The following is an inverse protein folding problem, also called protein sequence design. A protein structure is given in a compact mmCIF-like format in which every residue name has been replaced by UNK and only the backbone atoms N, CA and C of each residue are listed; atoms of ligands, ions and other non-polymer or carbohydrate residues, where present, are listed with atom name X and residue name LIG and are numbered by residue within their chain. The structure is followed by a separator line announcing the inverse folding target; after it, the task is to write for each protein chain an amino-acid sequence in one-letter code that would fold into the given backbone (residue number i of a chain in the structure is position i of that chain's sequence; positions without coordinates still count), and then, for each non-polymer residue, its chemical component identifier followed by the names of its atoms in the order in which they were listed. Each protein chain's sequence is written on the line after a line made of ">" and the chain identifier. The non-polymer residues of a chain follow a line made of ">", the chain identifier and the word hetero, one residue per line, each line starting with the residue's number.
data_IF_837431154820
#
_entry.id   IF_837431154820
#
_cell.length_a   1.000
_cell.length_b   1.000
_cell.length_c   1.000
_cell.angle_alpha   90.00
_cell.angle_beta   90.00
_cell.angle_gamma   90.00
#
_symmetry.space_group_name_H-M   'P 1'
#
loop_
_entity.id
_entity.type
_entity.pdbx_description
1 polymer ?
#
# COMPACT_ATOMS: atom_id res chain seq x y z
N UNK A 1 22.62 -17.72 -34.53
CA UNK A 1 21.19 -17.81 -34.27
C UNK A 1 20.72 -16.78 -33.40
N UNK A 2 21.33 -17.24 -31.90
CA UNK A 2 20.56 -16.66 -30.64
C UNK A 2 20.50 -15.48 -30.60
N UNK A 3 21.33 -14.35 -31.22
CA UNK A 3 21.60 -13.17 -30.87
C UNK A 3 20.02 -12.57 -31.87
N UNK A 4 19.93 -12.82 -33.04
CA UNK A 4 18.92 -12.80 -34.27
C UNK A 4 17.81 -13.25 -34.13
N UNK A 5 17.62 -14.16 -33.39
CA UNK A 5 16.29 -14.76 -32.74
C UNK A 5 15.71 -14.04 -31.53
N UNK A 6 16.29 -13.44 -31.08
CA UNK A 6 16.14 -12.49 -30.15
C UNK A 6 16.12 -10.79 -30.44
N UNK A 7 16.49 -10.69 -31.27
CA UNK A 7 16.27 -9.25 -32.40
C UNK A 7 14.69 -8.94 -32.73
N UNK A 8 14.62 -10.37 -33.40
CA UNK A 8 13.10 -11.05 -34.64
C UNK A 8 12.28 -10.90 -33.45
N UNK A 9 12.30 -11.64 -32.12
CA UNK A 9 11.33 -11.54 -31.23
C UNK A 9 10.96 -10.01 -30.41
N UNK A 10 11.94 -9.36 -30.12
CA UNK A 10 11.68 -8.05 -29.81
C UNK A 10 11.28 -7.04 -30.95
N UNK A 11 10.95 -7.36 -31.66
CA UNK A 11 10.56 -6.58 -33.18
C UNK A 11 9.22 -7.12 -33.28
N UNK A 12 8.56 -8.23 -33.07
CA UNK A 12 7.59 -9.19 -33.02
C UNK A 12 6.87 -8.83 -31.81
N UNK A 13 7.12 -8.28 -30.59
CA UNK A 13 7.15 -8.22 -29.02
C UNK A 13 6.35 -6.43 -29.66
N UNK A 14 7.31 -5.56 -30.26
CA UNK A 14 6.93 -4.53 -29.91
C UNK A 14 6.32 -3.95 -30.93
N UNK A 15 5.75 -4.53 -32.15
CA UNK A 15 4.51 -5.03 -32.99
C UNK A 15 3.27 -5.04 -32.66
N UNK A 16 3.26 -6.48 -31.54
CA UNK A 16 1.86 -6.79 -30.92
C UNK A 16 1.55 -5.73 -29.84
N UNK A 17 2.94 -5.30 -29.61
CA UNK A 17 2.30 -3.94 -28.51
C UNK A 17 1.75 -2.75 -29.27
N UNK A 18 1.94 -2.40 -30.14
CA UNK A 18 1.14 -1.49 -31.15
C UNK A 18 -0.27 -1.70 -31.44
N UNK A 19 -0.33 -3.32 -31.94
CA UNK A 19 -1.45 -3.83 -31.84
C UNK A 19 -2.41 -4.00 -30.85
N UNK A 20 -2.24 -4.16 -29.67
CA UNK A 20 -2.92 -4.78 -28.48
C UNK A 20 -3.41 -3.55 -28.08
N UNK A 21 -2.57 -2.40 -27.78
CA UNK A 21 -2.81 -1.21 -27.39
C UNK A 21 -3.31 -0.60 -28.51
N UNK A 22 -3.74 -0.75 -29.91
CA UNK A 22 -4.91 -0.16 -30.37
C UNK A 22 -6.14 -0.61 -30.69
N UNK A 23 -6.01 -2.40 -30.54
CA UNK A 23 -7.03 -2.89 -30.00
C UNK A 23 -8.05 -2.30 -28.80
N UNK A 24 -7.20 -2.42 -27.32
CA UNK A 24 -7.49 -2.44 -26.36
C UNK A 24 -8.27 -0.85 -26.32
N UNK A 25 -7.69 0.24 -26.82
CA UNK A 25 -8.14 1.61 -26.80
C UNK A 25 -9.46 1.86 -27.25
N UNK A 26 -9.56 1.15 -28.74
CA UNK A 26 -10.72 1.57 -30.09
C UNK A 26 -11.70 1.22 -28.83
N UNK A 27 -11.83 0.17 -27.82
CA UNK A 27 -12.87 -0.58 -27.31
C UNK A 27 -13.17 0.21 -26.44
N UNK A 28 -12.36 0.76 -25.77
CA UNK A 28 -12.22 1.32 -24.45
C UNK A 28 -12.85 3.09 -24.35
N UNK A 29 -12.25 3.45 -25.72
CA UNK A 29 -12.29 5.14 -26.47
C UNK A 29 -14.17 5.15 -26.33
N UNK A 30 -14.61 4.35 -26.88
CA UNK A 30 -16.29 4.69 -26.90
C UNK A 30 -16.79 4.09 -25.75
N UNK A 31 -16.64 3.46 -24.68
CA UNK A 31 -16.81 2.94 -23.52
C UNK A 31 -16.64 3.87 -22.02
N UNK A 32 -15.11 3.57 -21.43
CA UNK A 32 -14.83 3.85 -20.57
C UNK A 32 -14.48 4.95 -20.44
N UNK A 33 -13.95 5.58 -21.26
CA UNK A 33 -12.94 6.59 -21.66
C UNK A 33 -13.91 7.49 -22.08
N UNK A 34 -15.17 7.65 -22.81
CA UNK A 34 -15.78 8.52 -23.40
C UNK A 34 -16.00 9.74 -22.51
N UNK A 35 -16.44 9.46 -21.06
CA UNK A 35 -16.43 10.73 -20.63
C UNK A 35 -14.99 11.45 -20.10
N UNK A 36 -14.41 11.19 -20.26
CA UNK A 36 -12.64 11.72 -19.60
C UNK A 36 -12.01 12.11 -21.33
N UNK A 37 -12.91 12.43 -22.06
CA UNK A 37 -12.23 12.81 -23.13
C UNK A 37 -13.22 13.98 -24.08
N UNK A 38 -12.50 15.04 -24.68
CA UNK A 38 -13.49 16.10 -25.37
C UNK A 38 -14.10 15.18 -26.76
N UNK A 39 -15.29 15.61 -27.60
CA UNK A 39 -15.84 15.21 -28.67
C UNK A 39 -14.77 15.04 -29.64
N UNK A 40 -14.05 16.50 -29.98
CA UNK A 40 -13.25 16.88 -30.73
C UNK A 40 -11.47 15.95 -30.82
N UNK A 41 -11.01 15.55 -29.50
CA UNK A 41 -9.98 15.02 -28.97
C UNK A 41 -10.27 13.55 -29.59
N UNK A 42 -11.90 12.75 -28.99
CA UNK A 42 -11.98 11.50 -29.66
C UNK A 42 -12.15 11.72 -30.79
N UNK A 43 -12.89 12.33 -31.91
CA UNK A 43 -12.48 12.02 -33.04
C UNK A 43 -11.11 11.92 -33.86
N UNK A 44 -10.05 12.14 -33.12
CA UNK A 44 -8.94 12.99 -33.93
C UNK A 44 -7.92 11.70 -33.23
N UNK A 45 -8.15 10.81 -31.73
CA UNK A 45 -7.38 10.13 -31.19
C UNK A 45 -8.22 8.69 -32.47
N UNK A 46 -9.42 9.01 -32.53
CA UNK A 46 -10.09 7.68 -33.54
C UNK A 46 -9.46 7.86 -34.46
N UNK A 47 -9.43 8.59 -35.87
CA UNK A 47 -8.70 8.58 -36.29
C UNK A 47 -7.13 7.69 -36.59
N UNK A 48 -7.04 8.49 -36.09
CA UNK A 48 -5.45 7.93 -35.51
C UNK A 48 -4.71 6.60 -35.10
N UNK A 49 -6.12 6.28 -34.46
CA UNK A 49 -5.94 4.34 -34.25
C UNK A 49 -6.78 3.46 -35.08
N UNK A 50 -7.05 4.10 -35.72
CA UNK A 50 -7.80 3.78 -37.66
C UNK A 50 -6.65 3.64 -38.36
N UNK A 51 -5.99 4.79 -38.62
CA UNK A 51 -4.58 5.01 -39.53
C UNK A 51 -3.79 3.99 -38.95
N UNK A 52 -3.55 3.71 -37.38
CA UNK A 52 -2.52 2.76 -37.22
C UNK A 52 -2.65 1.33 -37.08
N UNK A 53 -4.17 1.37 -37.47
CA UNK A 53 -4.47 -0.45 -37.38
C UNK A 53 -4.23 -0.36 -39.26
N UNK A 54 -5.17 0.19 -39.44
CA UNK A 54 -4.48 0.26 -41.49
C UNK A 54 -2.75 0.44 -41.74
N UNK A 55 -2.19 1.01 -41.02
CA UNK A 55 -1.06 0.67 -41.43
C UNK A 55 -0.15 -0.62 -41.01
N UNK A 56 -0.77 -0.90 -39.63
CA UNK A 56 0.09 -2.14 -39.40
C UNK A 56 -0.42 -3.70 -40.30
N UNK A 57 -1.19 -3.25 -41.21
CA UNK A 57 -1.69 -4.64 -42.26
C UNK A 57 -0.82 -4.08 -43.63
N UNK A 58 -0.72 -3.07 -43.98
CA UNK A 58 -0.09 -2.35 -45.09
C UNK A 58 1.84 -2.08 -44.70
N UNK A 59 1.77 -0.77 -45.08
CA UNK A 59 3.91 -0.94 -44.41
C UNK A 59 4.10 -1.06 -43.53
N UNK A 60 3.25 -1.34 -42.48
CA UNK A 60 3.99 -1.75 -41.27
C UNK A 60 3.93 -3.08 -40.42
N UNK A 61 4.08 -4.17 -42.02
CA UNK A 61 4.14 -5.30 -42.09
C UNK A 61 5.35 -5.83 -40.90
N UNK A 62 6.81 -5.20 -41.87
CA UNK A 62 7.81 -5.41 -42.13
C UNK A 62 8.84 -4.46 -41.47
N UNK A 63 8.41 -3.97 -40.36
CA UNK A 63 9.24 -2.53 -40.12
C UNK A 63 10.22 -2.38 -39.22
N UNK A 64 11.27 -2.09 -38.78
CA UNK A 64 12.13 -1.98 -37.85
C UNK A 64 11.62 -1.56 -36.61
N UNK A 65 12.17 -2.68 -35.41
CA UNK A 65 11.94 -2.29 -33.73
C UNK A 65 11.33 -1.26 -33.45
N UNK A 66 12.43 -0.08 -34.23
CA UNK A 66 11.88 1.55 -33.03
C UNK A 66 11.04 1.74 -34.14
N UNK A 67 10.79 2.14 -35.14
CA UNK A 67 9.41 2.55 -36.10
C UNK A 67 7.83 2.27 -34.87
N UNK A 68 7.85 0.38 -34.58
CA UNK A 68 6.81 0.44 -33.80
C UNK A 68 7.07 1.31 -32.58
N UNK A 69 7.78 1.36 -32.02
CA UNK A 69 8.07 1.81 -30.62
C UNK A 69 7.93 3.36 -30.43
N UNK A 70 8.23 3.89 -31.50
CA UNK A 70 8.03 5.43 -31.55
C UNK A 70 6.33 5.84 -32.24
N UNK A 71 5.75 4.94 -33.02
CA UNK A 71 4.39 4.82 -33.33
C UNK A 71 3.50 4.96 -32.24
N UNK A 72 4.03 3.69 -31.41
CA UNK A 72 3.12 3.58 -29.81
C UNK A 72 3.53 4.65 -28.91
N UNK A 73 4.81 5.09 -28.89
CA UNK A 73 5.03 6.64 -28.26
C UNK A 73 3.96 7.67 -28.94
N UNK A 74 3.42 7.87 -30.07
CA UNK A 74 2.82 8.62 -30.60
C UNK A 74 1.29 8.47 -30.15
N UNK A 75 1.08 7.17 -30.48
CA UNK A 75 -0.28 7.03 -29.73
C UNK A 75 -0.68 7.22 -27.86
N UNK A 76 0.31 6.86 -27.35
CA UNK A 76 0.47 7.05 -26.13
C UNK A 76 0.69 8.67 -25.51
N UNK A 77 1.16 9.47 -26.34
CA UNK A 77 1.01 11.35 -26.17
C UNK A 77 -0.33 11.41 -25.60
N UNK A 78 -1.24 10.84 -26.27
CA UNK A 78 -2.75 11.25 -26.73
C UNK A 78 -3.78 10.47 -25.47
N UNK A 79 -3.43 8.80 -25.82
CA UNK A 79 -3.92 8.16 -24.66
C UNK A 79 -3.57 8.65 -23.39
N UNK A 80 -2.10 8.45 -23.23
CA UNK A 80 -2.23 8.28 -21.44
C UNK A 80 -3.15 9.37 -20.80
N UNK A 81 -3.16 10.71 -21.18
CA UNK A 81 -3.84 11.48 -20.20
C UNK A 81 -5.29 11.18 -20.00
N UNK A 82 -5.95 10.38 -21.13
CA UNK A 82 -7.51 10.15 -20.67
C UNK A 82 -7.46 8.88 -19.89
N UNK A 83 -6.09 7.72 -20.25
CA UNK A 83 -5.76 6.83 -19.20
C UNK A 83 -5.74 7.12 -17.61
N UNK A 84 -5.12 7.94 -17.81
CA UNK A 84 -4.66 8.59 -16.49
C UNK A 84 -5.70 9.34 -15.36
N UNK A 85 -6.37 10.12 -16.26
CA UNK A 85 -8.15 10.58 -15.88
C UNK A 85 -8.94 9.67 -15.22
N UNK A 86 -9.17 8.91 -16.16
CA UNK A 86 -10.21 7.31 -15.72
C UNK A 86 -10.33 6.61 -14.67
N UNK A 87 -8.14 6.47 -14.20
CA UNK A 87 -7.48 5.57 -13.54
C UNK A 87 -8.09 6.68 -12.17
N UNK A 88 -7.00 7.84 -12.60
CA UNK A 88 -7.82 8.67 -11.04
C UNK A 88 -8.88 9.00 -11.09
N UNK A 89 -10.07 8.52 -11.62
CA UNK A 89 -11.18 9.08 -11.29
C UNK A 89 -11.74 7.62 -9.94
N UNK A 90 -11.62 6.20 -10.23
CA UNK A 90 -11.72 5.40 -10.28
C UNK A 90 -11.09 5.14 -8.85
N UNK A 91 -9.98 5.83 -8.78
CA UNK A 91 -8.86 5.23 -7.52
C UNK A 91 -9.23 6.27 -6.62
N UNK A 92 -9.40 7.42 -6.85
CA UNK A 92 -9.31 8.78 -5.82
C UNK A 92 -10.31 8.58 -5.16
N UNK A 93 -11.72 8.29 -5.32
CA UNK A 93 -12.44 8.01 -3.64
C UNK A 93 -12.20 7.33 -2.85
N UNK A 94 -11.66 6.22 -3.35
CA UNK A 94 -11.49 5.36 -2.48
C UNK A 94 -9.70 5.70 -1.56
N UNK A 95 -8.90 6.59 -2.00
CA UNK A 95 -8.04 7.04 -1.79
C UNK A 95 -8.47 8.17 -0.70
N UNK A 96 -9.34 8.74 -0.70
CA UNK A 96 -10.09 10.01 0.03
C UNK A 96 -10.69 9.48 1.12
N UNK A 97 -11.42 7.89 0.76
CA UNK A 97 -11.99 7.23 1.76
C UNK A 97 -10.90 7.30 3.04
N UNK A 98 -10.29 6.26 2.47
CA UNK A 98 -8.80 5.86 3.54
C UNK A 98 -8.48 6.38 4.32
N UNK A 99 -7.99 7.61 3.62
CA UNK A 99 -7.23 9.18 4.32
C UNK A 99 -8.64 9.26 5.14
N UNK A 100 -9.94 9.52 5.05
CA UNK A 100 -10.62 10.10 5.69
C UNK A 100 -11.11 9.00 7.04
N UNK A 101 -10.90 8.01 6.95
CA UNK A 101 -10.82 6.67 8.12
C UNK A 101 -9.71 7.03 9.01
N UNK A 102 -8.50 7.20 8.37
CA UNK A 102 -7.55 7.33 9.50
C UNK A 102 -7.80 8.64 10.30
N UNK A 103 -8.33 9.73 9.90
CA UNK A 103 -8.48 11.07 10.60
C UNK A 103 -9.67 10.93 11.39
N UNK A 104 -10.26 10.16 10.77
CA UNK A 104 -11.68 9.57 12.17
C UNK A 104 -10.58 8.76 12.85
N UNK A 105 -10.05 7.69 13.06
CA UNK A 105 -9.43 7.19 13.81
C UNK A 105 -8.56 7.82 15.39
N UNK A 106 -8.00 8.36 14.31
CA UNK A 106 -6.85 9.48 14.86
C UNK A 106 -7.84 10.49 16.02
N UNK A 107 -9.03 11.22 15.63
CA UNK A 107 -9.72 11.66 16.39
C UNK A 107 -10.58 10.97 17.68
N UNK A 108 -10.91 9.67 17.14
CA UNK A 108 -11.74 9.22 18.37
C UNK A 108 -10.32 8.20 19.01
N UNK A 109 -8.79 8.64 19.45
CA UNK A 109 -7.79 8.77 20.05
C UNK A 109 -7.84 10.13 20.70
N UNK A 110 -7.70 10.79 20.13
CA UNK A 110 -8.03 12.56 20.34
C UNK A 110 -8.73 12.59 21.77
N UNK A 111 -10.25 12.91 21.73
CA UNK A 111 -10.91 11.77 22.11
C UNK A 111 -11.21 11.11 23.46
N UNK A 112 -10.77 10.02 23.41
CA UNK A 112 -10.69 8.90 24.11
C UNK A 112 -9.82 9.81 25.33
N UNK A 113 -8.63 10.70 24.80
CA UNK A 113 -7.16 11.19 25.65
C UNK A 113 -7.84 11.90 26.80
N UNK A 114 -8.40 13.25 25.97
CA UNK A 114 -9.50 14.33 26.08
C UNK A 114 -10.31 13.39 27.87
N UNK A 115 -10.96 12.50 27.36
CA UNK A 115 -12.14 11.96 28.71
C UNK A 115 -11.10 11.25 29.28
N UNK A 116 -9.86 11.07 29.42
CA UNK A 116 -8.91 10.60 30.56
C UNK A 116 -9.17 8.76 30.37
N UNK A 117 -9.29 8.65 29.11
CA UNK A 117 -9.19 6.63 28.80
C UNK A 117 -8.12 6.28 29.28
N UNK A 118 -8.21 5.45 29.91
CA UNK A 118 -6.65 4.46 30.67
C UNK A 118 -5.95 4.22 29.67
N UNK A 119 -6.30 3.83 28.41
CA UNK A 119 -5.52 3.43 27.37
C UNK A 119 -4.44 4.68 26.57
N UNK A 120 -4.93 6.09 27.26
CA UNK A 120 -4.13 7.21 26.24
C UNK A 120 -3.94 8.00 27.86
N UNK A 121 -4.15 7.85 29.13
CA UNK A 121 -3.87 8.79 30.08
C UNK A 121 -2.11 9.19 30.09
N UNK A 122 -1.81 8.48 29.83
CA UNK A 122 -0.47 8.00 29.98
C UNK A 122 0.32 9.08 28.97
N UNK A 123 -0.23 9.73 27.60
CA UNK A 123 0.48 10.59 26.37
C UNK A 123 -0.05 11.71 26.70
N UNK A 124 0.97 12.33 26.36
CA UNK A 124 1.60 13.53 26.56
C UNK A 124 0.56 15.03 26.00
N UNK A 125 -0.01 15.48 26.58
CA UNK A 125 -1.36 16.59 26.25
C UNK A 125 -1.04 17.65 25.16
N UNK A 126 0.76 17.85 25.29
CA UNK A 126 0.82 18.97 24.43
C UNK A 126 1.74 18.23 23.06
N UNK A 127 1.83 16.86 23.19
CA UNK A 127 2.23 16.08 21.89
C UNK A 127 0.88 15.73 21.15
N UNK A 128 -0.41 15.59 22.30
CA UNK A 128 -1.72 15.20 21.85
C UNK A 128 -2.58 16.51 20.91
N UNK A 129 -2.39 17.87 21.62
CA UNK A 129 -2.49 18.82 20.97
C UNK A 129 -2.02 19.31 19.48
N UNK A 130 -0.45 18.96 19.30
CA UNK A 130 -0.10 19.01 18.01
C UNK A 130 -0.61 18.17 17.15
N UNK A 131 -0.78 16.72 17.67
CA UNK A 131 -1.83 15.79 17.14
C UNK A 131 -3.24 15.58 16.33
N UNK A 132 -4.02 16.98 17.32
CA UNK A 132 -5.17 17.33 17.00
C UNK A 132 -5.20 18.66 16.48
N UNK A 133 -4.14 19.41 16.45
CA UNK A 133 -4.18 20.27 15.07
C UNK A 133 -3.41 19.97 13.74
N UNK A 134 -2.74 18.70 13.83
CA UNK A 134 -2.04 18.53 12.01
C UNK A 134 -3.66 17.98 11.46
N UNK A 135 -4.17 16.57 12.44
CA UNK A 135 -5.64 15.64 12.14
C UNK A 135 -6.16 17.22 11.65
N UNK A 136 -6.79 18.24 12.54
CA UNK A 136 -7.75 19.59 11.97
C UNK A 136 -6.79 19.96 10.42
N UNK A 137 -5.51 20.36 10.12
CA UNK A 137 -5.23 21.11 8.71
C UNK A 137 -5.29 20.19 8.41
N UNK A 138 -5.27 18.35 8.30
CA UNK A 138 -5.40 17.28 7.30
C UNK A 138 -7.19 16.97 6.41
N UNK A 139 -7.86 17.28 8.08
CA UNK A 139 -9.31 17.12 7.53
C UNK A 139 -9.81 18.57 6.55
N UNK A 140 -9.19 19.54 6.60
CA UNK A 140 -9.51 20.89 6.24
C UNK A 140 -9.24 20.64 4.78
N UNK A 141 -7.81 20.34 4.40
CA UNK A 141 -7.03 20.35 3.42
C UNK A 141 -7.73 19.51 2.27
N UNK A 142 -8.37 17.72 2.78
CA UNK A 142 -8.80 16.87 2.45
C UNK A 142 -10.53 17.15 1.81
N UNK A 143 -11.37 18.26 2.98
CA UNK A 143 -12.73 18.68 2.26
C UNK A 143 -12.33 19.94 1.41
N UNK A 144 -11.13 20.40 1.72
CA UNK A 144 -10.97 22.23 0.49
C UNK A 144 -10.48 20.94 -1.09
N UNK A 145 -9.76 19.68 -1.46
CA UNK A 145 -9.54 19.24 -2.28
C UNK A 145 -11.02 18.34 -3.14
N UNK A 146 -11.62 17.94 -2.23
CA UNK A 146 -13.02 17.38 -2.46
C UNK A 146 -13.99 18.02 -3.17
N UNK A 147 -13.97 19.61 -2.34
CA UNK A 147 -14.71 20.32 -2.60
C UNK A 147 -14.59 20.93 -4.02
N UNK A 148 -13.09 21.12 -4.43
CA UNK A 148 -12.02 21.78 -5.47
C UNK A 148 -12.35 20.63 -6.60
N UNK A 149 -12.39 19.26 -6.21
CA UNK A 149 -12.51 18.31 -7.43
C UNK A 149 -14.09 18.09 -7.63
N UNK A 150 -15.19 18.32 -7.21
CA UNK A 150 -16.06 18.47 -7.41
C UNK A 150 -16.75 19.59 -8.71
N UNK A 151 -16.14 20.62 -8.53
CA UNK A 151 -16.46 21.42 -9.76
C UNK A 151 -15.79 21.19 -11.16
N UNK A 152 -15.08 20.19 -11.02
CA UNK A 152 -14.17 20.10 -12.70
C UNK A 152 -14.98 18.70 -13.22
N UNK A 153 -15.01 19.06 -14.38
CA UNK A 153 -15.56 18.19 -15.68
C UNK A 153 -14.66 16.91 -15.43
N UNK A 154 -15.20 15.87 -15.61
CA UNK A 154 -14.02 14.72 -15.65
C UNK A 154 -12.90 14.33 -16.69
N UNK A 155 -13.22 15.95 -17.85
CA UNK A 155 -12.22 16.11 -18.80
C UNK A 155 -11.10 17.09 -18.68
N UNK A 156 -11.37 17.68 -17.65
CA UNK A 156 -9.77 18.29 -17.03
C UNK A 156 -8.98 17.39 -16.08
N UNK A 157 -7.86 17.98 -16.01
CA UNK A 157 -7.34 17.36 -14.75
C UNK A 157 -7.43 17.56 -13.43
N UNK A 158 -7.57 16.51 -12.59
CA UNK A 158 -7.52 16.50 -11.56
C UNK A 158 -7.41 17.59 -10.42
N UNK A 159 -7.44 18.08 -9.50
CA UNK A 159 -7.18 19.26 -9.01
C UNK A 159 -6.11 18.42 -7.59
N UNK A 160 -6.31 16.94 -7.16
CA UNK A 160 -5.84 16.25 -6.64
C UNK A 160 -5.31 14.62 -7.02
N UNK A 161 -4.03 14.61 -7.43
CA UNK A 161 -3.75 12.90 -7.47
C UNK A 161 -4.39 11.75 -6.65
N UNK A 162 -4.10 10.67 -6.66
CA UNK A 162 -3.81 9.46 -5.86
C UNK A 162 -2.91 9.61 -5.32
N UNK A 163 -1.61 9.75 -6.10
CA UNK A 163 -0.47 10.23 -5.65
C UNK A 163 -0.11 10.97 -4.42
N UNK A 164 -0.79 11.82 -4.64
CA UNK A 164 -0.53 12.90 -3.50
C UNK A 164 -1.59 12.82 -2.24
N UNK A 165 -2.67 12.06 -2.19
CA UNK A 165 -3.61 11.63 -1.15
C UNK A 165 -2.70 10.58 -0.20
N UNK A 166 -1.87 9.64 -1.00
CA UNK A 166 -1.17 8.69 -0.48
C UNK A 166 0.00 9.19 0.24
N UNK A 167 0.33 10.02 -0.60
CA UNK A 167 1.59 10.79 0.11
C UNK A 167 1.50 11.36 1.27
N UNK A 168 0.12 12.27 1.53
CA UNK A 168 -0.51 12.77 2.56
C UNK A 168 -1.32 11.84 4.02
N UNK A 169 -1.82 10.68 3.47
CA UNK A 169 -1.61 9.72 4.01
C UNK A 169 -0.35 8.81 5.10
N UNK A 170 0.67 8.80 4.19
CA UNK A 170 1.84 8.53 5.04
C UNK A 170 2.43 9.24 5.90
N UNK A 171 2.12 11.08 5.58
CA UNK A 171 2.89 12.46 6.25
C UNK A 171 1.73 11.55 7.41
N UNK A 172 0.80 11.87 7.30
CA UNK A 172 -0.22 11.39 8.99
C UNK A 172 -0.07 10.37 9.84
N UNK A 173 -0.21 9.30 8.65
CA UNK A 173 0.89 8.46 9.45
C UNK A 173 2.02 8.31 10.49
N UNK A 174 3.22 9.33 9.23
CA UNK A 174 4.00 9.02 9.96
C UNK A 174 4.32 10.31 11.55
N UNK A 175 3.64 11.14 11.25
CA UNK A 175 3.16 12.11 12.69
C UNK A 175 2.35 12.01 14.03
N UNK A 176 1.04 11.01 13.40
CA UNK A 176 0.57 10.58 14.10
C UNK A 176 0.90 9.72 14.95
N UNK A 177 1.31 8.20 14.45
CA UNK A 177 1.37 7.25 14.98
C UNK A 177 2.18 6.72 16.10
N UNK A 178 3.96 7.84 16.18
CA UNK A 178 4.67 7.59 17.04
C UNK A 178 4.35 8.42 18.54
N UNK A 179 2.92 9.29 18.39
CA UNK A 179 3.17 9.94 19.57
C UNK A 179 1.50 8.88 19.95
N UNK A 180 0.30 8.65 18.96
CA UNK A 180 -1.00 7.45 19.11
C UNK A 180 -0.61 6.81 19.69
N UNK A 181 0.60 5.45 19.38
CA UNK A 181 0.65 4.71 20.17
C UNK A 181 1.58 4.42 20.42
N UNK A 182 2.47 5.39 21.38
CA UNK A 182 3.04 5.29 22.43
C UNK A 182 2.99 4.58 23.62
N UNK A 183 3.77 3.34 24.10
CA UNK A 183 3.29 2.35 24.77
C UNK A 183 3.61 3.15 26.26
N UNK A 184 2.38 2.46 27.03
CA UNK A 184 2.43 2.83 28.30
C UNK A 184 3.70 2.71 29.34
N UNK A 185 4.30 2.74 30.19
CA UNK A 185 5.43 3.04 30.66
C UNK A 185 5.40 1.64 31.53
N UNK A 186 6.39 0.86 31.58
CA UNK A 186 5.86 -0.55 32.54
C UNK A 186 6.40 0.07 34.35
N UNK A 187 5.49 -0.44 34.32
CA UNK A 187 5.37 0.16 36.16
C UNK A 187 6.80 -0.74 36.90
N UNK A 188 8.34 -0.44 37.00
CA UNK A 188 8.67 -1.85 37.21
C UNK A 188 8.03 -1.59 39.28
N UNK A 189 7.92 -2.99 39.41
CA UNK A 189 7.18 -3.31 40.66
C UNK A 189 8.75 -2.90 41.78
N UNK A 190 8.81 -1.95 43.01
CA UNK A 190 9.71 -2.17 43.87
C UNK A 190 10.56 -3.08 44.33
N UNK A 191 11.66 -3.58 43.79
CA UNK A 191 12.05 -4.50 44.37
C UNK A 191 12.42 -4.67 46.14
N UNK A 192 11.55 -5.08 46.59
CA UNK A 192 11.69 -5.71 47.89
C UNK A 192 13.03 -5.62 48.74
N UNK A 193 13.41 -4.55 49.20
CA UNK A 193 14.64 -4.34 49.74
C UNK A 193 14.26 -5.03 51.28
N UNK A 194 14.51 -6.19 51.20
CA UNK A 194 14.17 -7.12 52.33
C UNK A 194 15.51 -6.78 53.93
N UNK A 195 15.39 -6.25 54.35
CA UNK A 195 16.62 -5.91 55.46
C UNK A 195 17.82 -6.98 55.75
N UNK A 196 18.48 -6.80 55.35
CA UNK A 196 19.80 -8.03 56.32
C UNK A 196 19.92 -6.88 57.47
N UNK A 197 20.43 -8.16 58.31
CA UNK A 197 20.21 -7.69 59.90
C UNK A 197 19.73 -8.26 61.49
N UNK A 198 20.78 -9.43 61.15
CA UNK A 198 21.14 -9.89 62.56
C UNK A 198 22.07 -11.33 62.76
N UNK A 199 23.35 -10.84 62.92
CA UNK A 199 24.25 -12.01 63.34
C UNK A 199 23.89 -12.97 64.20
N UNK A 200 24.24 -14.12 64.11
CA UNK A 200 24.44 -15.11 65.32
C UNK A 200 25.70 -15.85 64.85
N UNK A 201 26.96 -16.09 65.35
CA UNK A 201 28.21 -16.66 65.18
C UNK A 201 27.77 -17.46 66.27
N UNK A 202 28.45 -18.89 65.35
CA UNK A 202 29.60 -19.94 66.43
C UNK A 202 29.14 -21.74 66.72
N UNK A 203 29.82 -22.18 66.42
CA UNK A 203 30.19 -23.39 65.46
C UNK A 203 30.49 -24.83 65.88
N UNK A 204 30.14 -25.96 65.50
CA UNK A 204 30.55 -27.12 65.23
C UNK A 204 30.84 -28.30 63.90
N UNK A 205 31.99 -28.51 63.97
CA UNK A 205 32.59 -29.56 62.97
C UNK A 205 31.49 -30.56 62.59
N UNK A 206 31.44 -31.71 61.47
CA UNK A 206 31.59 -32.93 61.38
C UNK A 206 31.11 -33.84 59.63
N UNK A 207 32.25 -34.05 59.09
CA UNK A 207 32.51 -34.59 58.27
C UNK A 207 31.78 -35.70 57.40
N UNK A 208 32.74 -35.67 55.97
CA UNK A 208 31.59 -37.24 55.66
C UNK A 208 30.55 -36.67 54.44
N UNK A 209 30.54 -37.38 53.52
CA UNK A 209 31.22 -37.93 51.99
C UNK A 209 30.79 -38.13 50.87
N UNK A 210 31.80 -38.65 49.78
CA UNK A 210 30.76 -39.29 48.42
C UNK A 210 29.89 -38.73 48.02
N UNK A 211 30.10 -38.78 46.47
CA UNK A 211 30.07 -39.12 45.29
C UNK A 211 28.36 -39.08 44.82
N UNK A 212 27.91 -39.67 43.69
CA UNK A 212 28.16 -40.04 42.45
C UNK A 212 27.33 -39.46 41.65
N UNK A 213 27.61 -38.54 40.26
CA UNK A 213 26.91 -38.58 38.84
C UNK A 213 27.06 -40.00 38.43
N UNK A 214 26.05 -40.52 37.56
CA UNK A 214 25.50 -39.98 36.21
C UNK A 214 24.38 -40.44 35.47
N UNK A 215 24.36 -39.48 34.23
CA UNK A 215 23.11 -39.71 33.59
C UNK A 215 22.82 -41.06 32.51
N UNK A 216 22.00 -41.22 31.65
CA UNK A 216 20.93 -41.65 31.36
C UNK A 216 20.56 -42.90 30.60
N UNK A 217 19.64 -43.92 30.36
CA UNK A 217 18.76 -43.33 29.29
C UNK A 217 17.10 -44.18 28.89
N UNK A 218 16.61 -43.54 28.07
CA UNK A 218 15.34 -44.21 27.11
C UNK A 218 14.68 -45.66 27.74
N UNK A 219 13.07 -44.78 27.46
CA UNK A 219 12.77 -46.51 26.54
C UNK A 219 11.30 -46.43 26.63
N UNK A 220 10.45 -46.66 25.42
CA UNK A 220 9.24 -47.20 24.91
C UNK A 220 8.21 -47.02 25.77
N UNK A 221 6.78 -46.43 24.95
CA UNK A 221 6.26 -47.03 23.65
C UNK A 221 4.72 -47.06 23.19
N UNK A 222 4.17 -46.47 21.97
CA UNK A 222 3.28 -47.33 21.25
C UNK A 222 2.46 -47.68 21.56
N UNK A 223 1.00 -47.14 20.91
CA UNK A 223 0.78 -47.59 20.23
C UNK A 223 -0.72 -47.06 18.95
N UNK A 224 -0.47 -47.33 17.98
CA UNK A 224 -2.07 -47.51 17.23
C UNK A 224 -2.92 -46.51 17.00
N UNK A 225 -3.40 -46.00 15.67
CA UNK A 225 -3.77 -46.73 14.52
C UNK A 225 -5.21 -46.77 14.56
N UNK A 226 -6.14 -46.96 13.72
CA UNK A 226 -6.41 -46.66 12.35
C UNK A 226 -7.62 -45.71 12.34
N UNK A 227 -8.16 -45.53 11.23
CA UNK A 227 -8.18 -45.51 9.66
C UNK A 227 -8.91 -46.12 8.98
N UNK A 228 -10.23 -45.41 8.26
CA UNK A 228 -10.54 -46.00 7.07
C UNK A 228 -11.88 -45.16 6.44
N UNK A 229 -11.35 -44.73 4.97
CA UNK A 229 -11.41 -43.53 4.05
C UNK A 229 -12.23 -44.84 3.05
N UNK A 230 -13.01 -45.05 2.60
CA UNK A 230 -13.56 -45.29 1.07
C UNK A 230 -15.14 -44.95 0.23
N UNK A 231 -14.73 -43.85 -0.36
CA UNK A 231 -15.22 -44.07 -1.69
C UNK A 231 -16.78 -45.01 -1.99
N UNK A 232 -17.58 -44.94 -2.37
CA UNK A 232 -18.77 -44.98 -3.51
C UNK A 232 -19.33 -43.76 -3.84
#
# INVERSE_FOLDING_TARGET
>A
MIMQDKLEKERNDAKNAVEEYVYDFRDKLGTVYEKFITPEDMNKLSAMLEDTENWLYEEGEDQPKQVYVDRLQELKKYGQPIQMKYVEHEERPKALNDLGKKIQLVLKVIEAHRNKDERYDHLDPAEMERVEKYISDSMNWLNSKMNAQNKLSLTQDPVVKVSEIVTKSKELDNFCNPIVYKPKPKVEAPEDKAKTGSEHNGPMDGQSGSETSPDPPKGSSQHTDSGEMEVD
#
